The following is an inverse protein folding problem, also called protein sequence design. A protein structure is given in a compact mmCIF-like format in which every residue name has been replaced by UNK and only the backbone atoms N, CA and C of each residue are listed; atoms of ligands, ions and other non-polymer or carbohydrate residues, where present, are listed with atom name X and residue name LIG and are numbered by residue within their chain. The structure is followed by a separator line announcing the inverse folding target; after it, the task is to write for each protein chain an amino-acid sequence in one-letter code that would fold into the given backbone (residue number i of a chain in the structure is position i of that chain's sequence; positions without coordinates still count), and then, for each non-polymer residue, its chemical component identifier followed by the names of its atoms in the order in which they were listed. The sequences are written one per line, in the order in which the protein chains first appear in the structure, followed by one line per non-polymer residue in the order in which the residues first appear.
data_IF_253775345094
#
_entry.id   IF_253775345094
#
_cell.length_a   1.000
_cell.length_b   1.000
_cell.length_c   1.000
_cell.angle_alpha   90.00
_cell.angle_beta   90.00
_cell.angle_gamma   90.00
#
_symmetry.space_group_name_H-M   'P 1'
#
loop_
_entity.id
_entity.type
_entity.pdbx_description
1 polymer ?
#
# COMPACT_ATOMS: atom_id res chain seq x y z
N UNK A 1 -26.44 24.75 -35.93
CA UNK A 1 -25.92 23.91 -35.42
C UNK A 1 -23.99 23.21 -35.90
N UNK A 2 -23.33 23.55 -35.45
CA UNK A 2 -21.65 23.45 -36.27
C UNK A 2 -21.54 22.42 -34.78
N UNK A 3 -20.78 21.44 -35.60
CA UNK A 3 -20.41 20.44 -34.17
C UNK A 3 -18.79 21.20 -34.20
N UNK A 4 -17.74 20.77 -33.11
CA UNK A 4 -16.93 20.57 -32.67
C UNK A 4 -15.29 20.18 -33.53
N UNK A 5 -14.60 21.06 -34.28
CA UNK A 5 -13.53 20.41 -35.42
C UNK A 5 -12.98 19.31 -35.30
N UNK A 6 -13.17 18.50 -36.46
CA UNK A 6 -12.55 17.86 -37.18
C UNK A 6 -11.03 18.33 -37.52
N UNK A 7 -10.03 18.80 -36.98
CA UNK A 7 -9.01 19.07 -37.92
C UNK A 7 -7.57 18.17 -38.17
N UNK A 8 -7.34 18.16 -39.57
CA UNK A 8 -6.95 17.22 -40.27
C UNK A 8 -5.51 17.56 -40.08
N UNK A 9 -4.19 16.53 -39.92
CA UNK A 9 -3.25 17.42 -39.78
C UNK A 9 -2.20 15.98 -41.18
N UNK A 10 -1.51 16.17 -42.15
CA UNK A 10 0.07 15.73 -43.18
C UNK A 10 0.54 15.69 -41.94
N UNK A 11 1.67 15.00 -40.92
CA UNK A 11 2.33 15.80 -40.49
C UNK A 11 3.14 16.74 -39.41
N UNK A 12 1.52 17.67 -39.25
CA UNK A 12 1.81 18.55 -38.83
C UNK A 12 1.03 18.30 -37.02
N UNK A 13 1.38 19.37 -36.02
CA UNK A 13 0.72 19.25 -34.26
C UNK A 13 -0.58 19.06 -34.69
N UNK A 14 -1.57 18.63 -33.97
CA UNK A 14 -2.85 18.86 -33.47
C UNK A 14 -3.58 19.72 -32.79
N UNK A 15 -4.04 20.60 -32.31
CA UNK A 15 -4.72 20.80 -30.85
C UNK A 15 -6.07 20.47 -31.11
N UNK A 16 -6.47 20.26 -29.20
CA UNK A 16 -7.98 19.47 -28.83
C UNK A 16 -8.91 20.66 -29.39
N UNK A 17 -9.97 20.67 -29.10
CA UNK A 17 -10.82 21.91 -29.59
C UNK A 17 -10.79 22.97 -28.42
N UNK A 18 -10.54 22.67 -27.33
CA UNK A 18 -10.36 23.64 -26.56
C UNK A 18 -8.74 24.20 -26.24
N UNK A 19 -8.20 23.84 -27.18
CA UNK A 19 -6.53 24.41 -26.81
C UNK A 19 -5.16 23.99 -26.15
N UNK A 20 -5.54 23.37 -24.85
CA UNK A 20 -5.29 22.62 -23.75
C UNK A 20 -4.26 21.48 -23.89
N UNK A 21 -4.09 20.47 -25.27
CA UNK A 21 -3.75 19.61 -25.43
C UNK A 21 -3.30 19.65 -27.12
N UNK A 22 -1.57 19.50 -27.08
CA UNK A 22 -1.37 19.41 -28.66
C UNK A 22 -0.73 18.28 -29.05
N UNK A 23 -1.45 17.73 -29.84
CA UNK A 23 -0.91 16.21 -30.27
C UNK A 23 0.26 16.70 -31.55
N UNK A 24 1.37 16.08 -31.25
CA UNK A 24 2.38 15.61 -32.23
C UNK A 24 2.29 14.44 -32.90
N UNK A 25 1.80 14.10 -33.80
CA UNK A 25 1.49 12.71 -34.70
C UNK A 25 3.06 11.91 -35.12
N UNK A 26 2.74 10.91 -34.86
CA UNK A 26 4.26 9.96 -35.18
C UNK A 26 4.39 9.94 -36.38
N UNK A 27 5.82 10.30 -36.51
CA UNK A 27 6.90 10.40 -38.28
C UNK A 27 6.32 9.60 -39.31
N UNK A 28 6.01 8.40 -38.89
CA UNK A 28 5.85 7.59 -40.13
C UNK A 28 3.63 7.50 -39.78
N UNK A 29 3.17 7.62 -40.69
CA UNK A 29 1.77 7.82 -40.86
C UNK A 29 1.53 7.20 -41.99
N UNK A 30 0.30 6.05 -42.32
CA UNK A 30 0.44 5.61 -43.64
C UNK A 30 -0.29 6.37 -44.23
N UNK A 31 -0.24 6.93 -45.56
CA UNK A 31 -1.19 7.56 -46.35
C UNK A 31 -2.94 7.48 -46.29
N UNK A 32 -3.50 8.37 -45.91
CA UNK A 32 -4.65 8.41 -45.26
C UNK A 32 -5.44 8.10 -43.86
N UNK A 33 -4.55 8.17 -42.94
CA UNK A 33 -4.51 7.89 -41.83
C UNK A 33 -4.76 9.48 -40.86
N UNK A 34 -5.87 9.95 -40.26
CA UNK A 34 -6.35 10.99 -39.33
C UNK A 34 -6.48 10.26 -37.98
N UNK A 35 -5.30 10.95 -37.26
CA UNK A 35 -5.75 10.65 -35.41
C UNK A 35 -6.80 12.26 -35.27
N UNK A 36 -8.06 11.75 -34.53
CA UNK A 36 -8.96 12.61 -33.48
C UNK A 36 -8.46 12.67 -32.28
N UNK A 37 -7.89 14.12 -31.59
CA UNK A 37 -8.36 14.17 -30.10
C UNK A 37 -9.22 15.03 -29.47
N UNK A 38 -9.91 14.31 -28.98
CA UNK A 38 -11.43 15.35 -28.39
C UNK A 38 -11.13 15.07 -26.95
N UNK A 39 -12.26 15.85 -26.56
CA UNK A 39 -12.33 16.08 -24.90
C UNK A 39 -13.42 14.23 -24.45
N UNK A 40 -12.83 14.07 -23.59
CA UNK A 40 -13.09 12.47 -22.53
C UNK A 40 -13.91 13.06 -21.53
N UNK A 41 -15.02 12.04 -21.09
CA UNK A 41 -15.43 11.16 -19.71
C UNK A 41 -14.15 10.18 -19.26
N UNK A 42 -13.35 10.86 -18.52
CA UNK A 42 -12.27 9.55 -18.24
C UNK A 42 -13.36 8.44 -17.16
N UNK A 43 -12.59 7.41 -17.25
CA UNK A 43 -12.78 6.35 -15.77
C UNK A 43 -12.34 6.93 -14.93
N UNK A 44 -12.75 6.24 -13.47
CA UNK A 44 -12.08 6.71 -12.55
C UNK A 44 -10.57 6.55 -12.16
N UNK A 45 -10.17 7.63 -11.80
CA UNK A 45 -8.73 7.70 -11.61
C UNK A 45 -7.79 6.59 -10.82
N UNK A 46 -6.83 5.96 -11.39
CA UNK A 46 -6.18 5.51 -9.73
C UNK A 46 -6.20 5.94 -8.48
N UNK A 47 -6.28 5.14 -7.54
CA UNK A 47 -6.01 4.91 -5.98
C UNK A 47 -4.80 6.10 -5.94
N UNK A 48 -5.67 7.08 -4.89
CA UNK A 48 -4.52 8.36 -4.47
C UNK A 48 -3.80 9.42 -5.34
N UNK A 49 -4.51 9.17 -6.91
CA UNK A 49 -4.14 10.18 -7.83
C UNK A 49 -5.22 11.01 -8.11
N UNK A 50 -5.20 12.25 -8.38
CA UNK A 50 -6.01 13.58 -8.83
C UNK A 50 -5.92 14.37 -10.06
N UNK A 51 -7.21 14.37 -10.69
CA UNK A 51 -6.89 14.78 -12.08
C UNK A 51 -6.39 16.30 -12.22
N UNK A 52 -5.82 16.53 -13.28
CA UNK A 52 -5.09 18.20 -13.35
C UNK A 52 -5.97 18.81 -14.82
N UNK A 53 -7.03 19.11 -14.64
CA UNK A 53 -7.81 19.87 -16.18
C UNK A 53 -8.42 18.29 -16.45
N UNK A 54 -8.85 18.27 -17.96
CA UNK A 54 -9.47 17.46 -18.78
C UNK A 54 -8.62 16.31 -19.17
N UNK A 55 -9.49 15.18 -19.25
CA UNK A 55 -8.74 13.99 -20.09
C UNK A 55 -9.67 14.17 -21.48
N UNK A 56 -8.46 13.58 -22.56
CA UNK A 56 -8.54 13.50 -23.92
C UNK A 56 -8.54 12.24 -24.51
N UNK A 57 -9.41 11.46 -25.36
CA UNK A 57 -9.73 10.64 -26.04
C UNK A 57 -8.82 10.40 -27.58
N UNK A 58 -7.59 10.01 -27.53
CA UNK A 58 -7.01 9.71 -29.10
C UNK A 58 -7.73 8.50 -29.59
N UNK A 59 -8.21 9.10 -31.15
CA UNK A 59 -8.81 8.11 -31.88
C UNK A 59 -8.24 7.77 -33.00
N UNK A 60 -7.57 7.05 -33.73
CA UNK A 60 -7.02 7.11 -35.22
C UNK A 60 -8.24 6.46 -35.69
N UNK A 61 -8.47 6.41 -37.39
CA UNK A 61 -9.70 6.08 -38.14
C UNK A 61 -9.28 4.88 -38.50
N UNK A 62 -8.28 4.00 -38.25
CA UNK A 62 -7.75 2.96 -38.78
C UNK A 62 -6.49 2.52 -37.67
N UNK A 63 -6.38 1.35 -37.34
CA UNK A 63 -5.20 0.68 -37.06
C UNK A 63 -3.73 1.55 -37.64
N UNK A 64 -2.85 1.59 -36.56
CA UNK A 64 -1.64 2.33 -36.41
C UNK A 64 -0.59 1.23 -36.03
N UNK A 65 0.71 1.12 -36.96
CA UNK A 65 1.48 -0.09 -36.48
C UNK A 65 2.22 0.38 -35.34
N UNK A 66 3.08 1.31 -35.00
CA UNK A 66 3.51 2.05 -34.45
C UNK A 66 2.89 3.90 -33.72
N UNK A 67 3.29 4.03 -32.46
CA UNK A 67 3.17 5.35 -32.20
C UNK A 67 4.42 6.20 -31.99
N UNK A 68 5.48 5.23 -31.92
CA UNK A 68 7.04 5.64 -31.89
C UNK A 68 7.24 6.95 -32.53
N UNK A 69 7.78 8.26 -32.04
CA UNK A 69 8.07 9.54 -32.00
C UNK A 69 6.94 10.72 -31.79
N UNK A 70 5.74 10.02 -31.79
CA UNK A 70 4.54 10.44 -31.31
C UNK A 70 4.72 11.07 -29.99
N UNK A 71 4.29 12.36 -29.51
CA UNK A 71 3.96 12.96 -28.05
C UNK A 71 2.68 13.36 -28.28
N UNK A 72 2.08 13.64 -26.61
CA UNK A 72 0.90 14.54 -26.54
C UNK A 72 1.98 15.74 -25.32
N UNK A 73 1.83 17.17 -25.42
CA UNK A 73 1.67 18.48 -24.87
C UNK A 73 0.79 18.84 -24.24
N UNK A 74 0.20 19.06 -22.70
CA UNK A 74 -0.63 19.23 -22.40
C UNK A 74 -0.15 20.75 -21.40
N UNK A 75 -0.74 21.93 -21.77
CA UNK A 75 -0.91 22.70 -20.98
C UNK A 75 -1.68 22.69 -20.11
N UNK A 76 -0.89 23.30 -18.87
CA UNK A 76 -1.73 23.12 -17.46
C UNK A 76 -2.20 24.58 -16.87
N UNK A 77 -2.94 24.34 -15.73
CA UNK A 77 -3.38 25.69 -14.64
C UNK A 77 -1.99 25.87 -13.65
N UNK A 78 -1.71 26.95 -13.60
CA UNK A 78 -0.79 26.69 -12.60
C UNK A 78 -1.63 26.71 -10.82
N UNK A 79 -2.84 27.58 -11.29
CA UNK A 79 -3.48 27.37 -10.10
C UNK A 79 -4.31 26.20 -9.92
N UNK A 80 -4.60 25.13 -11.01
CA UNK A 80 -5.07 23.70 -10.36
C UNK A 80 -4.10 22.69 -10.25
N UNK A 81 -2.63 23.07 -10.30
CA UNK A 81 -1.84 21.97 -10.10
C UNK A 81 -1.37 22.83 -8.22
N UNK A 82 -1.51 24.49 -7.61
CA UNK A 82 -1.96 24.86 -6.41
C UNK A 82 -2.85 24.42 -5.98
N UNK A 83 -4.01 23.82 -6.07
CA UNK A 83 -5.08 23.43 -5.59
C UNK A 83 -5.48 22.04 -5.07
N UNK A 84 -4.23 21.64 -6.23
CA UNK A 84 -3.70 20.12 -5.60
C UNK A 84 -2.60 19.83 -4.72
N UNK A 85 -2.22 20.88 -4.23
CA UNK A 85 -1.47 20.38 -2.95
C UNK A 85 -0.33 19.47 -2.98
N UNK A 86 0.40 19.54 -4.44
CA UNK A 86 1.16 18.42 -4.46
C UNK A 86 2.19 18.80 -5.45
N UNK A 87 3.50 19.28 -5.39
CA UNK A 87 4.63 20.25 -6.05
C UNK A 87 4.25 19.56 -7.61
N UNK A 88 4.59 20.75 -8.64
CA UNK A 88 4.34 20.45 -9.82
C UNK A 88 5.03 19.34 -10.45
N UNK A 89 6.35 19.53 -9.96
CA UNK A 89 7.35 18.24 -10.49
C UNK A 89 7.04 16.63 -10.62
N UNK A 90 5.48 16.39 -9.67
CA UNK A 90 5.05 15.02 -9.63
C UNK A 90 3.77 15.27 -10.69
N UNK A 91 3.92 16.01 -11.54
CA UNK A 91 2.46 15.76 -13.06
C UNK A 91 3.32 14.80 -13.61
N UNK A 92 2.41 13.99 -13.94
CA UNK A 92 2.26 12.92 -14.70
C UNK A 92 1.05 12.75 -15.88
N UNK A 93 1.37 12.30 -16.91
CA UNK A 93 0.58 11.97 -17.78
C UNK A 93 -0.04 10.46 -17.69
N UNK A 94 -0.72 9.91 -17.66
CA UNK A 94 -2.07 8.81 -17.12
C UNK A 94 -2.19 8.33 -18.60
N UNK A 95 -2.17 7.21 -18.98
CA UNK A 95 -2.75 6.81 -20.20
C UNK A 95 -3.80 5.31 -19.51
N UNK A 96 -4.89 5.44 -20.03
CA UNK A 96 -5.91 4.74 -20.32
C UNK A 96 -6.22 3.79 -21.50
N UNK A 97 -5.90 2.25 -21.35
CA UNK A 97 -5.95 1.41 -22.79
C UNK A 97 -7.51 1.00 -23.19
N UNK A 98 -8.24 0.94 -22.11
CA UNK A 98 -9.96 0.91 -22.00
C UNK A 98 -9.84 -0.10 -21.15
N UNK A 99 -8.84 -0.59 -20.05
CA UNK A 99 -8.97 -1.76 -18.72
C UNK A 99 -8.14 -1.02 -17.79
N UNK A 100 -7.17 -0.37 -17.77
CA UNK A 100 -5.83 -0.21 -17.10
C UNK A 100 -5.05 0.94 -17.14
N UNK A 101 -5.14 1.69 -15.87
CA UNK A 101 -4.30 3.22 -15.84
C UNK A 101 -2.80 2.63 -16.06
N UNK A 102 -1.97 3.62 -17.34
CA UNK A 102 -0.51 3.25 -17.24
C UNK A 102 -0.19 4.77 -16.86
N UNK A 103 0.64 5.11 -15.76
CA UNK A 103 1.99 6.09 -15.75
C UNK A 103 2.65 6.54 -16.81
N UNK A 104 2.73 7.25 -17.64
CA UNK A 104 3.72 7.97 -18.81
C UNK A 104 4.88 8.46 -18.25
N UNK A 105 5.90 8.39 -18.79
CA UNK A 105 7.24 8.78 -18.22
C UNK A 105 7.24 10.77 -19.04
N UNK A 106 7.05 11.86 -18.13
CA UNK A 106 6.78 12.78 -18.56
C UNK A 106 7.50 13.86 -18.23
N UNK A 107 7.84 14.81 -18.96
CA UNK A 107 8.45 15.47 -18.61
C UNK A 107 7.54 17.18 -18.76
N UNK A 108 8.02 17.79 -17.67
CA UNK A 108 7.38 18.96 -17.23
C UNK A 108 8.50 20.26 -17.33
N UNK A 109 7.81 21.38 -17.89
CA UNK A 109 8.62 22.67 -18.04
C UNK A 109 7.23 23.79 -17.39
N UNK A 110 8.32 23.90 -16.08
CA UNK A 110 7.38 24.83 -15.31
C UNK A 110 6.91 26.01 -15.64
N UNK A 111 7.97 26.90 -16.06
CA UNK A 111 8.63 27.70 -17.19
C UNK A 111 7.31 28.03 -17.61
N UNK A 112 6.60 27.12 -18.74
CA UNK A 112 5.56 27.54 -19.65
C UNK A 112 4.28 26.33 -18.90
N UNK A 113 3.96 26.45 -18.33
CA UNK A 113 2.81 25.45 -17.55
C UNK A 113 3.10 24.37 -18.42
N UNK A 114 3.64 22.92 -18.98
CA UNK A 114 3.68 22.28 -20.21
C UNK A 114 4.20 21.09 -19.32
N UNK A 115 3.49 19.92 -19.54
CA UNK A 115 3.81 18.20 -19.51
C UNK A 115 3.58 17.49 -20.73
N UNK A 116 4.78 16.91 -21.07
CA UNK A 116 4.73 16.29 -22.29
C UNK A 116 4.81 14.49 -22.00
N UNK A 117 4.39 14.04 -22.93
CA UNK A 117 4.61 12.35 -23.08
C UNK A 117 4.61 11.70 -24.40
N UNK A 118 5.14 11.13 -23.98
CA UNK A 118 5.28 10.24 -25.47
C UNK A 118 3.79 9.38 -25.69
N UNK A 119 3.36 9.27 -27.32
CA UNK A 119 2.26 8.78 -27.26
C UNK A 119 2.88 6.82 -27.33
N UNK A 120 1.75 6.37 -26.41
CA UNK A 120 1.74 4.90 -26.43
C UNK A 120 0.24 4.02 -27.26
N UNK A 121 -1.08 4.52 -27.81
CA UNK A 121 -1.85 4.26 -28.54
C UNK A 121 -2.92 4.85 -28.78
N UNK A 122 -3.57 4.16 -29.13
CA UNK A 122 -5.41 4.92 -29.11
C UNK A 122 -6.00 4.62 -27.47
N UNK A 123 -6.26 5.68 -26.57
CA UNK A 123 -7.07 6.15 -25.81
C UNK A 123 -6.91 6.98 -25.22
N UNK A 124 -7.30 6.87 -23.48
CA UNK A 124 -7.71 8.41 -22.73
C UNK A 124 -6.33 8.97 -22.08
N UNK A 125 -6.14 9.85 -22.46
CA UNK A 125 -4.92 10.41 -21.65
C UNK A 125 -5.58 11.91 -20.89
N UNK A 126 -4.74 11.91 -19.77
CA UNK A 126 -5.48 12.86 -18.77
C UNK A 126 -3.79 12.97 -18.11
N UNK A 127 -3.66 15.05 -18.17
CA UNK A 127 -2.36 14.86 -16.79
C UNK A 127 -3.27 14.49 -15.46
N UNK A 128 -2.50 14.38 -14.23
CA UNK A 128 -2.89 14.20 -13.02
C UNK A 128 -1.80 14.35 -12.15
N UNK A 129 -1.52 14.08 -10.78
CA UNK A 129 -0.68 14.20 -9.88
C UNK A 129 -1.15 13.28 -8.51
N UNK A 130 0.07 13.02 -7.65
CA UNK A 130 0.28 12.32 -6.74
C UNK A 130 1.78 12.82 -5.91
N UNK A 131 1.74 12.60 -4.38
CA UNK A 131 2.83 12.02 -3.85
C UNK A 131 3.67 10.61 -4.03
N UNK A 132 4.34 10.76 -4.12
CA UNK A 132 5.26 9.35 -4.61
C UNK A 132 5.94 8.91 -3.49
N UNK A 133 5.52 7.88 -2.48
CA UNK A 133 6.79 7.31 -1.84
C UNK A 133 7.54 6.05 -2.08
N UNK A 134 8.46 6.08 -2.08
CA UNK A 134 9.07 4.55 -2.79
C UNK A 134 8.79 4.19 -1.80
N UNK A 135 8.88 2.96 -1.78
CA UNK A 135 8.88 1.75 -0.83
C UNK A 135 9.59 0.75 -1.02
N UNK A 136 10.61 0.06 -0.64
CA UNK A 136 11.61 -0.83 -0.70
C UNK A 136 10.64 -2.25 0.16
N UNK A 137 11.07 -3.21 -0.51
CA UNK A 137 10.47 -4.69 0.14
C UNK A 137 11.14 -4.81 0.96
N UNK A 138 10.21 -5.08 1.79
CA UNK A 138 10.18 -5.38 3.65
C UNK A 138 9.56 -3.71 4.09
N UNK A 139 10.08 -4.21 5.29
CA UNK A 139 9.64 -2.58 6.39
C UNK A 139 10.57 -1.39 5.58
N UNK A 140 9.48 0.01 5.73
CA UNK A 140 9.64 1.14 5.24
C UNK A 140 8.85 2.12 6.70
N UNK A 141 9.97 2.38 7.16
CA UNK A 141 9.41 3.72 7.94
C UNK A 141 9.37 4.83 7.03
N UNK A 142 7.94 5.49 7.34
CA UNK A 142 7.39 6.68 6.58
C UNK A 142 6.71 7.60 7.17
N UNK A 143 6.99 8.80 7.22
CA UNK A 143 5.87 10.01 7.48
C UNK A 143 5.00 10.07 6.68
N UNK A 144 3.49 10.16 7.02
CA UNK A 144 2.15 10.26 6.69
C UNK A 144 2.05 11.78 5.98
N UNK A 145 2.38 11.87 4.85
CA UNK A 145 2.47 13.53 3.94
C UNK A 145 0.97 13.99 4.09
N UNK A 146 0.14 13.93 4.72
CA UNK A 146 -0.99 14.53 4.62
C UNK A 146 -1.46 15.14 5.78
N UNK A 147 -2.10 15.88 5.85
CA UNK A 147 -2.82 16.92 6.26
C UNK A 147 -3.59 17.08 7.22
N UNK A 148 -4.34 15.74 6.24
CA UNK A 148 -5.95 15.06 7.12
C UNK A 148 -5.87 13.29 7.37
N UNK A 149 -6.63 13.25 8.66
CA UNK A 149 -6.36 12.11 8.76
C UNK A 149 -7.30 10.63 7.75
N UNK A 150 -6.73 10.06 7.76
CA UNK A 150 -7.72 8.73 6.75
C UNK A 150 -7.91 7.47 7.48
N UNK A 151 -8.48 6.55 6.99
CA UNK A 151 -8.46 5.28 7.02
C UNK A 151 -7.01 4.51 6.46
N UNK A 152 -6.34 3.71 7.08
CA UNK A 152 -5.38 2.48 6.08
C UNK A 152 -6.09 2.49 4.78
N UNK A 153 -7.61 1.71 4.88
CA UNK A 153 -8.09 1.41 3.95
C UNK A 153 -8.09 2.63 2.73
N UNK A 154 -8.01 3.72 2.53
CA UNK A 154 -8.28 4.65 1.57
C UNK A 154 -6.85 5.43 1.90
N UNK A 155 -5.66 5.62 2.60
CA UNK A 155 -4.47 6.12 2.49
C UNK A 155 -4.04 4.51 1.72
N UNK A 156 -3.99 4.02 1.92
CA UNK A 156 -2.68 2.84 1.45
C UNK A 156 -3.22 1.99 -0.21
N UNK A 157 -4.65 2.60 -0.11
CA UNK A 157 -5.50 2.13 -1.92
C UNK A 157 -4.96 1.95 -2.91
N UNK A 158 -3.72 2.89 -2.75
CA UNK A 158 -2.87 2.75 -4.35
C UNK A 158 -1.78 1.99 -3.76
N UNK A 159 -1.29 1.03 -3.50
CA UNK A 159 -0.46 -0.61 -3.01
C UNK A 159 -1.48 -1.24 -2.50
N UNK A 160 -2.96 -1.18 -2.74
CA UNK A 160 -3.57 -2.54 -1.58
C UNK A 160 -3.06 -3.86 -2.21
N UNK A 161 -2.46 -4.13 -2.95
CA UNK A 161 -2.04 -5.47 -3.16
C UNK A 161 -0.27 -5.81 -3.32
N UNK A 162 0.31 -4.87 -2.57
CA UNK A 162 1.95 -4.81 -2.65
C UNK A 162 1.84 -4.23 -1.49
N UNK A 163 1.06 -4.06 -0.21
CA UNK A 163 1.72 -4.42 1.32
C UNK A 163 0.68 -5.10 1.97
N UNK A 164 1.39 -5.66 3.25
CA UNK A 164 0.98 -7.11 3.97
C UNK A 164 0.32 -6.20 5.48
N UNK A 165 1.18 -5.24 5.70
CA UNK A 165 0.61 -4.38 6.83
C UNK A 165 1.17 -3.50 7.40
N UNK A 166 0.81 -2.17 7.76
CA UNK A 166 1.04 -1.61 8.59
C UNK A 166 0.83 -1.60 9.82
N UNK A 167 1.61 -0.44 10.61
CA UNK A 167 2.02 -0.21 12.20
C UNK A 167 2.37 1.04 12.29
N UNK A 168 1.34 1.91 13.47
CA UNK A 168 2.15 2.78 14.54
C UNK A 168 2.18 2.44 15.98
N UNK A 169 3.04 3.61 16.16
CA UNK A 169 3.37 3.51 17.04
C UNK A 169 3.01 4.46 18.45
N UNK A 170 2.48 4.04 19.41
CA UNK A 170 1.57 5.35 20.46
C UNK A 170 2.08 5.13 21.78
N UNK A 171 3.09 5.73 22.29
CA UNK A 171 3.76 5.91 23.75
C UNK A 171 2.90 5.85 24.74
N UNK A 172 2.05 7.11 24.53
CA UNK A 172 0.92 7.05 25.53
C UNK A 172 0.34 6.13 25.97
N UNK A 173 0.10 4.48 25.34
CA UNK A 173 -0.47 3.50 25.73
C UNK A 173 0.19 2.96 25.53
N UNK A 174 1.48 2.26 27.05
CA UNK A 174 2.16 1.46 27.17
C UNK A 174 1.54 -0.03 27.46
N UNK A 175 0.67 -0.02 27.49
CA UNK A 175 -0.48 -1.54 27.83
C UNK A 175 -0.06 -2.05 26.15
N UNK A 176 -0.43 -1.65 25.11
CA UNK A 176 -0.57 -2.02 23.66
C UNK A 176 0.06 -0.71 23.00
N UNK A 177 1.38 -0.17 22.81
CA UNK A 177 1.54 0.54 21.82
C UNK A 177 1.57 0.59 20.82
N UNK A 178 1.46 -0.88 20.33
CA UNK A 178 1.55 -0.57 18.59
C UNK A 178 0.12 -1.26 18.27
N UNK A 179 -0.04 -0.41 17.03
CA UNK A 179 -1.24 -0.08 16.50
C UNK A 179 -1.33 -0.77 15.30
N UNK A 180 -1.71 -2.00 14.68
CA UNK A 180 -1.44 -2.47 13.10
C UNK A 180 -2.94 -2.74 12.32
N UNK A 181 -2.69 -2.55 11.59
CA UNK A 181 -3.64 -3.12 10.39
C UNK A 181 -3.56 -3.80 8.89
N UNK A 182 -3.82 -4.79 8.95
CA UNK A 182 -3.66 -5.91 7.90
C UNK A 182 -5.01 -5.93 7.72
N UNK A 183 -5.14 -5.81 5.54
CA UNK A 183 -6.31 -6.07 5.30
C UNK A 183 -6.61 -7.38 4.65
N UNK A 184 -6.19 -8.77 5.64
CA UNK A 184 -6.50 -9.94 5.17
C UNK A 184 -6.80 -10.26 6.23
N UNK A 185 -7.02 -9.91 7.31
CA UNK A 185 -7.19 -10.24 8.98
C UNK A 185 -8.56 -9.55 9.28
N UNK A 186 -9.50 -10.43 10.37
CA UNK A 186 -10.72 -9.60 11.19
C UNK A 186 -10.32 -8.74 11.55
N UNK A 187 -11.53 -7.64 12.04
CA UNK A 187 -11.44 -6.41 12.21
C UNK A 187 -11.32 -6.65 14.02
N UNK A 188 -10.94 -7.99 14.80
CA UNK A 188 -10.93 -7.84 16.03
C UNK A 188 -9.38 -8.18 16.35
N UNK A 189 -8.33 -7.92 15.15
CA UNK A 189 -6.61 -8.34 15.10
C UNK A 189 -6.01 -6.96 14.76
N UNK A 190 -7.02 -6.08 13.98
CA UNK A 190 -6.57 -4.87 13.76
C UNK A 190 -6.86 -3.67 14.76
N UNK A 191 -6.25 -2.72 14.90
CA UNK A 191 -6.26 -1.68 15.88
C UNK A 191 -5.70 -0.66 15.64
N UNK A 192 -5.50 -0.13 14.22
CA UNK A 192 -5.23 1.17 13.46
C UNK A 192 -6.13 1.22 12.92
N UNK A 193 -7.18 2.63 13.37
CA UNK A 193 -8.04 3.00 12.81
C UNK A 193 -8.00 3.88 11.97
N UNK A 194 -6.80 4.66 11.95
CA UNK A 194 -6.34 5.85 11.50
C UNK A 194 -4.73 6.46 11.33
N UNK A 195 -4.23 6.93 9.89
CA UNK A 195 -3.31 7.94 9.29
C UNK A 195 -3.09 8.78 10.29
N UNK A 196 -3.06 9.52 11.12
CA UNK A 196 -2.34 10.94 11.52
C UNK A 196 -1.80 11.85 10.80
N UNK A 197 -1.93 13.27 10.70
CA UNK A 197 -0.81 13.95 10.45
C UNK A 197 0.17 14.27 11.49
N UNK A 198 1.39 14.33 10.62
CA UNK A 198 2.70 14.15 11.61
C UNK A 198 2.78 12.79 12.54
N UNK A 199 2.41 11.79 12.32
CA UNK A 199 2.96 10.64 12.61
C UNK A 199 3.88 10.13 11.35
N UNK A 200 4.61 9.08 12.55
CA UNK A 200 4.81 8.19 11.41
C UNK A 200 4.68 6.73 11.54
N UNK A 201 4.71 6.12 10.12
CA UNK A 201 4.33 4.42 10.04
C UNK A 201 5.48 3.60 9.61
N UNK A 202 5.20 2.17 10.17
CA UNK A 202 6.07 1.22 9.41
C UNK A 202 4.91 0.69 8.46
N UNK A 203 5.41 0.14 7.40
CA UNK A 203 4.67 -0.72 6.42
C UNK A 203 5.43 -1.86 5.77
N UNK A 204 4.97 -2.75 5.92
CA UNK A 204 5.48 -3.70 4.91
C UNK A 204 5.06 -4.24 3.40
N UNK A 205 6.71 -3.81 2.91
CA UNK A 205 5.73 -3.80 1.16
C UNK A 205 6.49 -5.13 0.63
N UNK A 206 5.46 -6.13 0.58
CA UNK A 206 5.62 -7.29 -0.38
C UNK A 206 7.16 -6.96 -1.44
N UNK A 207 6.94 -6.19 -2.55
CA UNK A 207 7.92 -5.66 -3.29
C UNK A 207 7.74 -4.42 -3.45
N UNK A 208 9.18 -3.98 -4.22
CA UNK A 208 9.50 -2.21 -4.35
C UNK A 208 8.41 -1.63 -4.77
N UNK A 209 7.36 -0.53 -4.78
CA UNK A 209 6.76 0.17 -5.30
C UNK A 209 6.68 1.37 -4.95
N UNK A 210 5.91 2.32 -4.93
CA UNK A 210 5.90 3.57 -4.94
C UNK A 210 3.91 3.94 -4.68
N UNK A 211 4.21 4.11 -2.71
CA UNK A 211 2.90 4.33 -2.52
C UNK A 211 2.11 5.91 -2.98
N UNK A 212 0.97 6.03 -3.36
CA UNK A 212 0.85 7.04 -4.18
C UNK A 212 -0.13 7.47 -3.44
N UNK A 213 -0.22 8.87 -3.05
CA UNK A 213 -1.43 9.61 -2.05
C UNK A 213 -1.61 11.10 -2.58
N UNK A 214 -2.69 11.46 -2.41
CA UNK A 214 -3.11 12.99 -2.77
C UNK A 214 -3.66 13.36 -1.87
N UNK A 215 -3.04 14.34 -0.98
CA UNK A 215 -4.04 15.66 -0.26
C UNK A 215 -5.56 15.91 -0.87
N UNK A 216 -6.61 15.53 0.20
CA UNK A 216 -7.96 16.76 -0.23
C UNK A 216 -7.73 17.83 0.26
N UNK A 217 -6.87 18.46 1.08
CA UNK A 217 -6.23 19.63 1.40
C UNK A 217 -4.81 19.65 1.73
N UNK A 218 -3.98 20.53 1.95
CA UNK A 218 -2.48 20.71 1.85
C UNK A 218 -1.81 19.89 2.63
N UNK A 219 -0.75 19.35 1.87
CA UNK A 219 0.08 18.44 2.78
C UNK A 219 1.49 18.93 2.40
N UNK A 220 2.46 18.83 3.77
CA UNK A 220 3.69 19.27 3.59
C UNK A 220 5.04 18.07 4.15
N UNK A 221 5.87 18.37 3.96
CA UNK A 221 6.93 17.22 4.18
C UNK A 221 6.72 17.07 5.65
N UNK A 222 6.42 15.34 6.07
CA UNK A 222 6.04 15.12 7.37
C UNK A 222 8.03 14.71 7.83
N UNK A 223 7.79 14.83 8.81
CA UNK A 223 9.22 14.41 10.00
C UNK A 223 9.58 12.92 10.43
N UNK A 224 10.06 11.85 9.68
CA UNK A 224 10.34 10.72 10.50
C UNK A 224 10.65 10.69 11.88
N UNK A 225 10.17 10.40 12.68
CA UNK A 225 10.49 10.31 14.40
C UNK A 225 10.71 9.06 14.42
N UNK A 226 11.87 8.81 15.34
CA UNK A 226 12.33 7.24 15.07
C UNK A 226 11.91 6.27 15.94
N UNK A 227 11.05 6.05 15.50
CA UNK A 227 10.34 4.53 15.81
C UNK A 227 10.91 2.91 16.46
N UNK A 228 10.31 2.70 17.21
CA UNK A 228 11.34 1.32 17.45
C UNK A 228 11.12 -0.07 16.51
N UNK A 229 11.39 -0.59 16.07
CA UNK A 229 11.52 -1.92 14.99
C UNK A 229 9.98 -2.55 15.74
N UNK A 230 8.48 -2.76 14.51
CA UNK A 230 7.71 -3.31 15.18
C UNK A 230 7.53 -4.61 14.97
N UNK A 231 6.64 -5.51 16.16
CA UNK A 231 6.94 -6.56 16.73
C UNK A 231 6.24 -7.75 15.61
N UNK A 232 6.33 -8.97 16.34
CA UNK A 232 5.50 -9.74 15.37
C UNK A 232 4.36 -10.32 16.18
N UNK A 233 2.66 -9.45 15.31
CA UNK A 233 1.46 -9.70 16.30
C UNK A 233 1.11 -11.16 15.52
N UNK A 234 0.67 -11.44 17.02
CA UNK A 234 0.11 -12.95 17.10
C UNK A 234 -1.73 -13.10 17.01
N UNK A 235 -2.69 -13.63 16.72
CA UNK A 235 -4.17 -13.28 16.87
C UNK A 235 -4.99 -14.78 16.84
N UNK A 236 -5.83 -15.59 18.05
CA UNK A 236 -6.44 -16.34 17.45
C UNK A 236 -7.79 -16.85 18.31
N UNK A 237 -8.00 -18.16 18.50
CA UNK A 237 -8.99 -18.82 19.37
C UNK A 237 -8.19 -19.87 20.46
N UNK A 238 -8.55 -19.86 21.59
CA UNK A 238 -7.89 -20.70 22.82
C UNK A 238 -8.70 -21.82 23.04
N UNK A 239 -8.68 -23.19 22.44
CA UNK A 239 -8.94 -24.68 22.73
C UNK A 239 -8.57 -25.24 23.70
N UNK A 240 -9.50 -25.19 24.58
CA UNK A 240 -9.00 -25.93 26.05
C UNK A 240 -9.32 -27.30 26.17
N UNK A 241 -9.02 -28.15 27.06
CA UNK A 241 -8.87 -29.49 27.77
C UNK A 241 -9.71 -29.69 28.89
N UNK A 242 -9.51 -30.82 29.18
CA UNK A 242 -9.47 -31.53 30.45
C UNK A 242 -9.03 -30.85 31.71
N UNK A 243 -7.94 -30.22 31.54
CA UNK A 243 -6.56 -30.11 32.50
C UNK A 243 -7.39 -27.92 32.60
N UNK A 244 -7.29 -27.72 31.25
CA UNK A 244 -7.47 -25.82 31.09
C UNK A 244 -8.81 -25.94 30.27
N UNK A 245 -9.73 -24.88 31.01
CA UNK A 245 -11.12 -24.00 30.71
C UNK A 245 -10.94 -22.67 30.57
N UNK A 246 -10.09 -22.39 29.13
CA UNK A 246 -10.12 -20.74 28.55
C UNK A 246 -11.62 -19.89 29.17
N UNK A 247 -11.00 -18.94 29.83
CA UNK A 247 -11.99 -17.76 30.22
C UNK A 247 -10.86 -16.27 29.86
N UNK A 248 -11.83 -15.17 30.35
CA UNK A 248 -10.88 -13.90 29.37
C UNK A 248 -10.02 -13.51 30.55
N UNK A 249 -9.39 -12.80 30.48
CA UNK A 249 -8.89 -12.05 31.68
C UNK A 249 -7.18 -13.03 31.98
N UNK A 250 -7.02 -13.73 31.29
CA UNK A 250 -6.16 -14.94 31.47
C UNK A 250 -4.73 -14.61 30.78
N UNK A 251 -3.83 -14.19 31.93
CA UNK A 251 -2.05 -13.81 31.02
C UNK A 251 -1.82 -14.85 30.30
N UNK A 252 -1.49 -14.19 28.64
CA UNK A 252 -1.09 -14.93 27.65
C UNK A 252 0.39 -14.38 27.67
N UNK A 253 1.71 -15.42 27.71
CA UNK A 253 2.85 -14.75 28.08
C UNK A 253 3.85 -15.77 27.01
N UNK A 254 4.43 -14.81 26.03
CA UNK A 254 5.34 -15.53 24.80
C UNK A 254 7.02 -15.66 25.12
N UNK A 255 7.21 -16.35 24.93
CA UNK A 255 8.61 -17.14 24.73
C UNK A 255 9.22 -17.25 23.46
N UNK A 256 11.04 -17.06 23.51
CA UNK A 256 11.53 -17.26 22.78
C UNK A 256 13.18 -18.10 23.27
N UNK A 257 13.15 -18.89 23.13
CA UNK A 257 13.93 -20.24 23.85
C UNK A 257 13.07 -20.27 25.38
N UNK A 258 14.23 -19.42 26.42
CA UNK A 258 14.14 -18.70 27.81
C UNK A 258 13.75 -17.25 27.68
N UNK A 259 13.76 -16.89 26.89
CA UNK A 259 13.57 -15.05 26.75
C UNK A 259 12.13 -14.78 26.80
N UNK A 260 11.71 -13.90 28.29
CA UNK A 260 10.22 -13.73 27.76
C UNK A 260 9.91 -12.30 26.34
N UNK A 261 9.41 -12.81 26.15
CA UNK A 261 9.31 -11.21 24.65
C UNK A 261 7.41 -11.12 24.20
N UNK A 262 6.77 -11.51 25.41
CA UNK A 262 5.52 -10.67 24.86
C UNK A 262 4.65 -11.49 25.68
N UNK A 263 3.70 -10.00 26.28
CA UNK A 263 2.36 -10.10 27.08
C UNK A 263 1.33 -10.09 26.23
N UNK A 264 0.03 -10.61 26.73
CA UNK A 264 -0.97 -10.58 26.23
C UNK A 264 -2.23 -10.78 26.95
N UNK A 265 -3.51 -10.62 26.79
CA UNK A 265 -4.68 -11.52 27.67
C UNK A 265 -5.91 -12.43 26.49
N UNK A 266 -6.45 -12.99 27.43
CA UNK A 266 -7.25 -13.68 26.93
C UNK A 266 -8.49 -12.75 26.48
N UNK A 267 -9.16 -12.28 25.67
CA UNK A 267 -10.95 -11.59 25.23
C UNK A 267 -11.86 -12.54 25.19
N UNK A 268 -13.05 -12.01 25.57
CA UNK A 268 -14.18 -13.40 24.81
C UNK A 268 -14.97 -11.66 23.81
N UNK A 269 -14.96 -12.56 22.53
CA UNK A 269 -15.80 -11.93 21.80
C UNK A 269 -16.53 -13.03 20.95
N UNK A 270 -17.97 -12.18 20.54
CA UNK A 270 -18.98 -13.09 20.19
C UNK A 270 -18.88 -14.85 20.53
N UNK A 271 -18.76 -15.00 22.06
CA UNK A 271 -18.92 -16.28 22.65
C UNK A 271 -17.27 -16.92 22.81
N UNK A 272 -16.66 -16.72 22.06
CA UNK A 272 -15.44 -17.16 22.00
C UNK A 272 -13.95 -16.90 22.65
N UNK A 273 -13.41 -17.56 23.15
CA UNK A 273 -11.91 -16.94 23.67
C UNK A 273 -11.16 -16.78 22.75
N UNK A 274 -10.66 -15.72 22.16
CA UNK A 274 -9.32 -15.77 22.03
C UNK A 274 -8.13 -14.42 22.72
N UNK A 275 -7.16 -14.78 21.95
CA UNK A 275 -5.85 -14.05 22.70
C UNK A 275 -5.47 -12.92 21.50
N UNK A 276 -4.85 -11.85 21.47
CA UNK A 276 -3.99 -10.72 20.90
C UNK A 276 -2.56 -10.70 22.13
N UNK A 277 -1.58 -11.10 21.22
CA UNK A 277 -0.49 -10.81 21.43
C UNK A 277 0.62 -10.21 20.54
N UNK A 278 1.46 -9.36 21.31
CA UNK A 278 2.82 -8.73 20.24
C UNK A 278 3.81 -9.45 20.99
N UNK A 279 4.50 -9.62 20.18
CA UNK A 279 6.22 -10.66 20.65
C UNK A 279 7.14 -9.45 19.39
N UNK A 280 7.90 -9.08 20.78
CA UNK A 280 9.04 -8.48 20.68
C UNK A 280 10.44 -9.14 19.45
N UNK A 281 10.67 -7.74 18.53
CA UNK A 281 11.86 -8.18 17.55
C UNK A 281 12.45 -8.15 18.51
N UNK A 282 13.79 -8.18 17.62
CA UNK A 282 15.59 -8.41 18.26
C UNK A 282 15.86 -7.69 18.48
N UNK A 283 15.61 -6.37 17.32
CA UNK A 283 15.99 -4.83 17.03
C UNK A 283 15.71 -3.95 18.27
N UNK A 284 14.49 -4.28 18.80
CA UNK A 284 13.97 -3.80 19.97
C UNK A 284 14.24 -4.22 21.16
N UNK A 285 14.39 -5.57 21.39
CA UNK A 285 14.62 -6.44 22.90
C UNK A 285 15.62 -7.56 22.31
N UNK A 286 16.72 -7.64 23.07
CA UNK A 286 17.98 -8.37 22.82
C UNK A 286 17.32 -9.57 23.20
N UNK A 287 17.35 -11.06 22.49
CA UNK A 287 16.83 -12.20 22.85
C UNK A 287 15.36 -12.50 22.27
N UNK A 288 14.66 -11.47 22.07
CA UNK A 288 13.65 -11.67 21.27
C UNK A 288 13.36 -11.95 19.47
N UNK A 289 12.77 -12.06 18.69
CA UNK A 289 12.02 -12.35 17.67
C UNK A 289 13.01 -12.01 16.36
N UNK A 290 13.45 -13.00 15.74
CA UNK A 290 14.60 -13.15 14.81
C UNK A 290 13.75 -14.16 13.88
N UNK A 291 13.51 -13.47 12.23
CA UNK A 291 12.66 -14.53 11.54
C UNK A 291 13.07 -15.72 11.41
N UNK A 292 12.41 -16.59 11.42
CA UNK A 292 12.60 -18.00 11.67
C UNK A 292 12.90 -18.95 12.82
N UNK A 293 13.08 -18.27 14.06
CA UNK A 293 12.82 -18.66 15.62
C UNK A 293 11.59 -19.32 15.94
N UNK A 294 11.32 -19.90 16.94
CA UNK A 294 10.40 -20.47 17.67
C UNK A 294 9.64 -19.62 18.50
N UNK A 295 8.50 -19.40 18.54
CA UNK A 295 7.48 -18.98 19.34
C UNK A 295 7.01 -19.96 20.34
N UNK A 296 6.88 -19.69 21.41
CA UNK A 296 6.46 -20.56 22.55
C UNK A 296 5.25 -19.62 23.54
N UNK A 297 4.28 -20.90 23.95
CA UNK A 297 2.62 -19.72 24.68
C UNK A 297 2.77 -20.33 25.95
N UNK A 298 2.66 -19.66 26.53
CA UNK A 298 2.29 -20.10 27.95
C UNK A 298 0.86 -19.17 28.49
N UNK A 299 -0.26 -20.16 28.79
CA UNK A 299 -1.50 -19.24 29.27
C UNK A 299 -1.50 -20.36 30.94
N UNK A 300 -1.73 -19.29 31.48
CA UNK A 300 -2.30 -19.79 33.09
C UNK A 300 -1.25 -21.35 33.30
N UNK A 301 0.07 -20.87 33.24
CA UNK A 301 1.13 -21.88 33.35
C UNK A 301 0.65 -23.14 32.44
N UNK A 302 -0.01 -23.58 31.42
CA UNK A 302 0.07 -24.41 30.25
C UNK A 302 0.65 -23.66 29.32
N UNK A 303 1.33 -25.20 29.07
CA UNK A 303 2.06 -24.89 27.39
C UNK A 303 1.11 -25.05 26.60
N UNK A 304 1.08 -24.31 24.94
CA UNK A 304 0.02 -24.34 23.93
C UNK A 304 0.97 -24.49 23.17
N UNK A 305 0.15 -25.51 21.79
CA UNK A 305 0.51 -25.47 20.34
C UNK A 305 -0.25 -25.08 19.25
N UNK A 306 -0.03 -24.72 18.28
CA UNK A 306 1.40 -24.85 17.65
C UNK A 306 2.38 -23.62 18.06
N UNK A 307 3.42 -24.22 17.93
CA UNK A 307 4.76 -23.09 18.26
C UNK A 307 5.31 -22.64 16.96
N UNK A 308 4.60 -21.42 16.74
CA UNK A 308 4.73 -21.57 15.06
C UNK A 308 6.06 -20.38 15.09
N UNK A 309 6.65 -19.95 13.99
CA UNK A 309 7.94 -19.08 13.73
C UNK A 309 7.72 -17.51 13.55
N UNK A 310 8.33 -16.79 14.16
CA UNK A 310 8.48 -15.06 14.66
C UNK A 310 8.86 -15.09 13.18
N UNK A 311 7.98 -14.14 12.47
CA UNK A 311 7.90 -13.42 11.77
C UNK A 311 6.96 -12.36 11.88
N UNK A 312 7.49 -10.74 11.51
CA UNK A 312 6.05 -9.69 11.39
C UNK A 312 5.63 -9.47 10.72
N UNK A 313 6.17 -10.11 9.52
CA UNK A 313 5.46 -9.47 7.90
C UNK A 313 4.06 -9.04 7.45
N UNK A 314 3.43 -9.82 8.25
CA UNK A 314 1.74 -10.26 8.36
C UNK A 314 1.86 -10.08 9.97
N UNK A 315 -0.02 -9.80 9.96
CA UNK A 315 -0.64 -10.60 11.83
C UNK A 315 -1.01 -11.98 11.51
N UNK A 316 -0.61 -12.51 12.27
CA UNK A 316 -0.27 -14.12 12.60
C UNK A 316 -1.67 -15.11 12.95
N UNK A 317 -2.41 -15.87 12.17
CA UNK A 317 -3.76 -16.00 12.87
C UNK A 317 -3.61 -17.64 12.96
N UNK A 318 -3.43 -17.78 14.49
CA UNK A 318 -3.04 -19.19 15.07
C UNK A 318 -3.90 -19.33 16.40
N UNK A 319 -4.61 -20.59 16.21
CA UNK A 319 -5.53 -21.10 16.80
C UNK A 319 -4.18 -22.06 18.36
N UNK A 320 -4.27 -21.97 18.90
CA UNK A 320 -4.22 -22.48 20.33
C UNK A 320 -4.90 -23.48 21.44
N UNK A 321 -4.00 -24.83 21.58
CA UNK A 321 -4.74 -25.79 22.30
C UNK A 321 -3.83 -25.95 23.33
N UNK A 322 -4.34 -26.38 24.89
CA UNK A 322 -3.42 -26.49 25.81
C UNK A 322 -3.18 -27.96 25.35
N UNK A 323 -1.30 -28.11 25.91
CA UNK A 323 -1.29 -29.47 26.04
C UNK A 323 -1.19 -29.81 27.61
N UNK A 324 -2.23 -30.76 27.76
CA UNK A 324 -2.18 -31.38 29.01
C UNK A 324 -0.52 -32.00 29.66
N UNK A 325 -0.46 -31.84 30.91
CA UNK A 325 0.84 -32.16 31.56
C UNK A 325 1.25 -33.07 31.36
N UNK A 326 0.88 -34.05 30.80
CA UNK A 326 1.37 -35.66 30.57
C UNK A 326 1.90 -35.68 28.78
N UNK A 327 1.82 -34.80 28.17
CA UNK A 327 2.74 -34.34 26.97
C UNK A 327 4.30 -34.16 26.76
N UNK A 328 5.52 -34.38 27.54
CA UNK A 328 6.55 -33.99 27.64
C UNK A 328 7.05 -34.94 26.42
N UNK A 329 7.42 -33.49 25.01
CA UNK A 329 7.58 -34.08 24.05
C UNK A 329 9.10 -33.90 24.28
N UNK A 330 9.82 -35.65 24.06
CA UNK A 330 11.60 -35.18 23.69
C UNK A 330 11.88 -35.24 22.72
N UNK A 331 12.15 -34.31 22.62
CA UNK A 331 13.01 -33.35 20.87
C UNK A 331 13.91 -34.69 20.61
N UNK A 332 13.46 -35.44 19.90
CA UNK A 332 14.56 -36.41 19.56
C UNK A 332 15.58 -35.56 18.53
N UNK A 333 16.64 -34.86 18.94
CA UNK A 333 17.64 -34.58 18.02
C UNK A 333 18.36 -35.70 17.55
N UNK A 334 17.60 -35.59 16.13
CA UNK A 334 18.48 -36.31 14.85
C UNK A 334 17.53 -37.61 13.61
N UNK A 335 17.18 -36.67 12.74
CA UNK A 335 17.25 -37.70 11.67
C UNK A 335 17.65 -37.42 10.70
N UNK A 336 19.03 -37.86 10.62
CA UNK A 336 19.52 -38.38 9.41
C UNK A 336 18.84 -39.51 8.66
N UNK A 337 18.70 -38.98 7.41
CA UNK A 337 18.86 -40.00 6.13
C UNK A 337 17.96 -41.27 6.28
N UNK A 338 17.00 -41.86 5.84
CA UNK A 338 16.82 -42.92 5.28
C UNK A 338 16.18 -42.81 4.24
N UNK A 339 16.97 -43.48 3.16
CA UNK A 339 16.35 -44.03 1.36
C UNK A 339 15.70 -45.65 1.90
N UNK A 340 14.64 -45.15 1.28
CA UNK A 340 14.29 -46.35 0.17
C UNK A 340 13.38 -46.01 -1.00
#
# INVERSE_FOLDING_TARGET
MGGPGRIRSYGGPVTSGDGSVVLYPPAALPSDTFIALQLATPPTPPAGVQPIGRAYTLRPNRAIDTYASGSLLFYYLGIDVALSNVPEGNLAVYYWNGTTWQRLATTIDSGQNIASAALVGPGTYQLMTSYGIPLAAGWNLVAYPLQETQSPTVALASIIDDYTIIAGYDPTNPAQPWQMYDPNVTVSANNLDALEPGKGYWIYAERTTVWRISPTRNARTARVETLPFPPARFYGTITGNSDFTPTSGLPVQVFIGDTFCGEGETQEIAGQIIYLVDVWAAESTVGCGTVGQTVSFVIDSHPFLPEPLWWNGQIQVINLFSVGAKCTYKFVKGFTNLVY
#
